data_IF_698288996343
#
_entry.id   IF_698288996343
#
_cell.length_a   1.000
_cell.length_b   1.000
_cell.length_c   1.000
_cell.angle_alpha   90.00
_cell.angle_beta   90.00
_cell.angle_gamma   90.00
#
_symmetry.space_group_name_H-M   'P 1'
#
loop_
_entity.id
_entity.type
_entity.pdbx_description
1 polymer ?
#
# COMPACT_ATOMS: atom_id res chain seq x y z
N UNK A 1 -9.71 -9.48 -16.61
CA UNK A 1 -9.21 -8.12 -15.42
C UNK A 1 -8.44 -8.49 -14.54
N UNK A 2 -6.92 -8.12 -15.48
CA UNK A 2 -5.75 -8.56 -14.90
C UNK A 2 -5.60 -7.47 -13.74
N UNK A 3 -5.76 -8.03 -12.43
CA UNK A 3 -5.64 -7.75 -11.02
C UNK A 3 -3.65 -7.42 -10.97
N UNK A 4 -3.19 -6.32 -11.70
CA UNK A 4 -1.31 -6.29 -11.81
C UNK A 4 -1.20 -6.15 -10.14
N UNK A 5 -0.70 -7.16 -9.68
CA UNK A 5 -0.05 -7.22 -8.52
C UNK A 5 0.90 -5.96 -8.37
N UNK A 6 0.84 -5.10 -7.49
CA UNK A 6 1.39 -4.00 -6.85
C UNK A 6 3.12 -4.37 -6.79
N UNK A 7 4.19 -4.03 -7.74
CA UNK A 7 5.04 -4.31 -7.77
C UNK A 7 6.07 -3.61 -7.67
N UNK A 8 5.86 -2.70 -7.73
CA UNK A 8 6.78 -1.17 -8.36
C UNK A 8 6.13 -0.05 -7.85
N UNK A 9 6.96 0.97 -7.42
CA UNK A 9 6.09 2.34 -7.49
C UNK A 9 5.19 2.98 -7.88
N UNK A 10 5.44 2.70 -9.56
CA UNK A 10 4.78 3.02 -10.25
C UNK A 10 3.36 2.90 -10.27
N UNK A 11 3.23 1.46 -10.04
CA UNK A 11 1.73 0.36 -9.64
C UNK A 11 1.20 1.21 -8.47
N UNK A 12 2.31 1.34 -7.40
CA UNK A 12 1.14 1.72 -6.66
C UNK A 12 0.78 2.91 -6.64
N UNK A 13 1.39 4.35 -7.22
CA UNK A 13 1.29 5.69 -7.55
C UNK A 13 -0.45 5.47 -8.41
N UNK A 14 -0.22 4.43 -9.69
CA UNK A 14 -1.34 4.37 -10.43
C UNK A 14 -2.74 3.90 -9.84
N UNK A 15 -2.39 2.89 -8.68
CA UNK A 15 -3.39 2.24 -8.18
C UNK A 15 -3.85 3.59 -7.20
N UNK A 16 -2.93 4.08 -6.38
CA UNK A 16 -3.66 5.26 -5.83
C UNK A 16 -4.50 6.34 -6.66
N UNK A 17 -4.07 6.56 -7.62
CA UNK A 17 -4.83 7.67 -8.52
C UNK A 17 -6.37 7.10 -8.94
N UNK A 18 -6.30 5.29 -9.30
CA UNK A 18 -7.48 4.85 -9.29
C UNK A 18 -8.55 4.78 -8.13
N UNK A 19 -7.84 4.74 -7.15
CA UNK A 19 -9.00 4.70 -6.06
C UNK A 19 -9.59 6.27 -5.55
N UNK A 20 -8.47 6.97 -5.70
CA UNK A 20 -9.20 8.50 -5.82
C UNK A 20 -9.98 8.89 -6.85
N UNK A 21 -10.38 7.86 -7.84
CA UNK A 21 -11.19 8.49 -8.65
C UNK A 21 -12.70 7.31 -8.81
N UNK A 22 -12.07 6.18 -7.92
CA UNK A 22 -13.45 5.33 -7.57
C UNK A 22 -13.93 6.17 -6.17
N UNK A 23 -13.11 6.68 -5.45
CA UNK A 23 -13.51 7.30 -4.27
C UNK A 23 -14.49 8.20 -4.30
N UNK A 24 -15.04 8.70 -5.58
CA UNK A 24 -16.35 9.34 -6.17
C UNK A 24 -17.22 8.69 -6.89
N UNK A 25 -16.84 7.51 -6.97
CA UNK A 25 -18.02 6.69 -7.32
C UNK A 25 -18.86 5.74 -5.94
N UNK A 26 -20.13 5.71 -6.39
CA UNK A 26 -21.35 5.33 -5.11
C UNK A 26 -20.94 4.33 -4.88
N UNK A 27 -21.17 3.71 -3.68
CA UNK A 27 -21.53 3.21 -2.75
C UNK A 27 -22.23 1.74 -3.70
N UNK A 28 -21.80 0.64 -3.80
CA UNK A 28 -22.66 -0.26 -4.58
C UNK A 28 -22.49 -0.92 -6.39
N UNK A 29 -21.51 0.13 -6.66
CA UNK A 29 -21.14 0.13 -8.21
C UNK A 29 -20.07 -1.13 -7.88
N UNK A 30 -19.62 -1.61 -8.99
CA UNK A 30 -18.41 -2.00 -9.49
C UNK A 30 -16.98 -1.45 -9.61
N UNK A 31 -17.30 0.20 -9.61
CA UNK A 31 -16.21 0.60 -9.30
C UNK A 31 -15.83 0.56 -8.01
N UNK A 32 -16.71 0.18 -6.99
CA UNK A 32 -16.59 0.34 -5.51
C UNK A 32 -15.94 -1.33 -5.03
N UNK A 33 -16.45 -2.24 -5.72
CA UNK A 33 -16.03 -3.06 -5.53
C UNK A 33 -14.43 -3.00 -6.02
N UNK A 34 -14.21 -2.53 -6.93
CA UNK A 34 -12.71 -2.48 -7.75
C UNK A 34 -11.50 -1.41 -6.37
N UNK A 35 -11.94 -0.47 -5.73
CA UNK A 35 -11.85 0.38 -5.03
C UNK A 35 -11.11 -0.38 -3.88
N UNK A 36 -12.12 -1.48 -3.50
CA UNK A 36 -11.76 -2.23 -2.02
C UNK A 36 -10.91 -2.83 -2.07
N UNK A 37 -10.61 -3.80 -3.34
CA UNK A 37 -9.20 -4.57 -3.68
C UNK A 37 -8.30 -3.58 -3.88
N UNK A 38 -8.64 -2.45 -4.44
CA UNK A 38 -7.37 -1.42 -4.96
C UNK A 38 -6.45 -1.78 -3.45
N UNK A 39 -7.21 -1.07 -2.51
CA UNK A 39 -7.07 -0.68 -0.89
C UNK A 39 -6.37 -1.39 -0.31
N UNK A 40 -6.93 -2.58 -0.38
CA UNK A 40 -6.39 -4.41 0.14
C UNK A 40 -4.75 -4.13 -0.44
N UNK A 41 -4.57 -3.75 -2.20
CA UNK A 41 -3.40 -4.07 -2.37
C UNK A 41 -2.66 -2.87 -2.23
N UNK A 42 -2.78 -1.98 -1.99
CA UNK A 42 -2.16 -0.30 -1.47
C UNK A 42 -1.53 -0.03 0.02
N UNK A 43 -2.68 -1.11 0.79
CA UNK A 43 -2.37 -1.25 2.64
C UNK A 43 -0.90 -2.24 2.47
N UNK A 44 -1.13 -3.68 1.66
CA UNK A 44 -0.30 -4.66 1.87
C UNK A 44 1.14 -4.07 1.32
N UNK A 45 1.39 -3.48 0.39
CA UNK A 45 2.63 -3.06 -0.30
C UNK A 45 3.01 -1.86 0.74
N UNK A 46 2.35 -0.84 0.93
CA UNK A 46 2.89 0.01 2.11
C UNK A 46 2.84 -0.83 3.61
N UNK A 47 2.38 -1.84 3.99
CA UNK A 47 2.93 -2.48 5.63
C UNK A 47 4.18 -3.17 5.05
N UNK A 48 4.20 -3.17 3.62
CA UNK A 48 5.81 -4.44 3.71
C UNK A 48 6.80 -3.51 4.22
N UNK A 49 6.90 -2.49 3.10
CA UNK A 49 7.64 -1.34 2.95
C UNK A 49 7.83 -0.90 4.64
N UNK A 50 6.87 -0.39 5.33
CA UNK A 50 6.70 0.01 6.65
C UNK A 50 7.68 -0.78 7.43
N UNK A 51 7.32 -1.88 7.49
CA UNK A 51 7.52 -2.96 8.07
C UNK A 51 9.05 -3.10 8.19
N UNK A 52 9.95 -3.13 6.67
CA UNK A 52 10.89 -3.47 6.15
C UNK A 52 11.94 -1.94 7.16
N UNK A 53 11.17 -0.45 7.29
CA UNK A 53 11.82 0.66 7.65
C UNK A 53 11.57 0.53 9.26
N UNK A 54 10.78 -0.05 9.51
CA UNK A 54 11.07 -0.07 10.96
C UNK A 54 11.84 -1.10 12.17
N UNK A 55 12.46 -2.14 11.31
CA UNK A 55 13.22 -2.96 11.99
C UNK A 55 14.63 -2.15 11.64
N UNK A 56 14.73 -1.23 10.68
CA UNK A 56 16.69 -0.57 10.58
C UNK A 56 16.55 0.08 11.89
N UNK A 57 15.30 1.23 12.40
CA UNK A 57 15.32 2.13 13.51
C UNK A 57 15.68 1.00 14.59
N UNK A 58 14.75 0.00 15.14
CA UNK A 58 15.23 -0.90 16.54
C UNK A 58 16.34 -1.24 16.20
N UNK A 59 17.65 -1.66 15.30
CA UNK A 59 18.50 -2.41 15.07
C UNK A 59 19.44 -1.37 15.26
N UNK A 60 19.23 0.02 15.17
CA UNK A 60 20.22 0.96 15.82
C UNK A 60 19.87 1.79 17.10
N UNK A 61 18.94 1.50 17.85
CA UNK A 61 18.83 1.85 19.15
C UNK A 61 19.08 0.62 20.07
N UNK A 62 19.22 -0.61 19.60
CA UNK A 62 19.72 -1.82 20.56
C UNK A 62 21.44 -1.60 20.52
N UNK A 63 21.56 -1.21 19.24
CA UNK A 63 23.23 -1.21 19.07
C UNK A 63 24.08 0.40 19.83
N UNK A 64 23.17 1.08 19.86
CA UNK A 64 23.45 2.66 20.71
C UNK A 64 23.65 2.61 22.46
N UNK A 65 22.64 1.09 23.01
CA UNK A 65 22.59 1.24 24.25
C UNK A 65 23.54 -0.42 25.14
N UNK A 66 24.05 -0.62 23.77
CA UNK A 66 25.33 -2.07 24.03
C UNK A 66 26.81 -1.89 23.94
N UNK A 67 27.09 -0.34 24.21
CA UNK A 67 27.80 0.64 24.87
C UNK A 67 27.55 1.53 25.93
#
# INVERSE_FOLDING_TARGET
MDLKRIKSEQDYQSALKKLDQLFEAKIGTQESDEAEVLALLVDEYGKKEFSNRREKELSNERRLNQF
#
